data_IF_185061740370
#
_entry.id   IF_185061740370
#
_cell.length_a   1.000
_cell.length_b   1.000
_cell.length_c   1.000
_cell.angle_alpha   90.00
_cell.angle_beta   90.00
_cell.angle_gamma   90.00
#
_symmetry.space_group_name_H-M   'P 1'
#
loop_
_entity.id
_entity.type
_entity.pdbx_description
1 polymer ?
#
# COMPACT_ATOMS: atom_id res chain seq x y z
N UNK A 1 -12.06 -7.58 -24.81
CA UNK A 1 -12.54 -7.61 -23.91
C UNK A 1 -11.79 -7.98 -22.89
N UNK A 2 -11.76 -7.36 -21.60
CA UNK A 2 -10.79 -7.59 -20.48
C UNK A 2 -11.13 -8.39 -19.67
N UNK A 3 -10.59 -9.24 -18.96
CA UNK A 3 -11.09 -9.73 -17.41
C UNK A 3 -10.47 -9.30 -16.37
N UNK A 4 -10.51 -9.04 -15.20
CA UNK A 4 -10.17 -8.59 -14.09
C UNK A 4 -10.44 -9.51 -13.10
N UNK A 5 -9.98 -10.86 -11.93
CA UNK A 5 -10.08 -11.00 -10.89
C UNK A 5 -9.72 -10.33 -9.82
N UNK A 6 -9.86 -9.74 -8.53
CA UNK A 6 -9.78 -9.06 -7.79
C UNK A 6 -9.94 -10.04 -6.63
N UNK A 7 -8.82 -10.38 -5.87
CA UNK A 7 -8.89 -11.42 -4.49
C UNK A 7 -8.48 -9.87 -3.67
N UNK A 8 -9.46 -10.42 -2.89
CA UNK A 8 -10.23 -9.51 -1.75
C UNK A 8 -11.49 -8.57 -2.00
N UNK A 9 -12.16 -8.13 -0.35
CA UNK A 9 -13.53 -7.06 -0.21
C UNK A 9 -13.47 -6.48 0.72
N UNK A 10 -11.93 -5.81 1.08
CA UNK A 10 -12.06 -4.61 2.11
C UNK A 10 -12.50 -3.38 1.57
N UNK A 11 -12.19 -2.35 2.55
CA UNK A 11 -12.28 -0.80 2.28
C UNK A 11 -11.29 -0.62 0.91
N UNK A 12 -10.17 -0.65 0.78
CA UNK A 12 -8.95 -0.49 -0.24
C UNK A 12 -9.89 -1.48 -1.47
N UNK A 13 -10.22 -2.97 -1.93
CA UNK A 13 -10.62 -3.42 -2.78
C UNK A 13 -12.20 -2.86 -3.38
N UNK A 14 -12.75 -2.03 -2.12
CA UNK A 14 -14.14 -1.31 -2.38
C UNK A 14 -13.80 -0.31 -3.76
N UNK A 15 -12.87 0.30 -3.19
CA UNK A 15 -12.15 1.75 -3.87
C UNK A 15 -12.13 1.43 -5.23
N UNK A 16 -10.71 0.22 -5.12
CA UNK A 16 -10.48 -0.32 -6.64
C UNK A 16 -11.30 -0.93 -7.60
N UNK A 17 -12.48 -1.34 -7.37
CA UNK A 17 -13.47 -2.20 -7.57
C UNK A 17 -14.74 -1.25 -8.55
N UNK A 18 -14.54 0.21 -7.73
CA UNK A 18 -15.91 0.94 -7.98
C UNK A 18 -14.98 2.13 -9.29
N UNK A 19 -13.88 2.03 -9.16
CA UNK A 19 -12.93 2.73 -9.91
C UNK A 19 -12.49 2.08 -11.16
N UNK A 20 -12.69 0.95 -11.02
CA UNK A 20 -12.72 -0.22 -12.34
C UNK A 20 -14.33 0.02 -13.15
N UNK A 21 -14.93 -0.10 -12.50
CA UNK A 21 -16.17 0.16 -13.02
C UNK A 21 -16.40 1.39 -13.62
N UNK A 22 -15.72 2.67 -13.03
CA UNK A 22 -16.04 4.04 -13.69
C UNK A 22 -15.05 3.88 -14.53
N UNK A 23 -14.33 3.37 -15.16
CA UNK A 23 -13.41 3.01 -16.21
C UNK A 23 -13.76 1.08 -17.11
N UNK A 24 -15.26 1.35 -17.29
CA UNK A 24 -15.72 0.48 -18.28
C UNK A 24 -14.88 0.22 -19.51
N UNK A 25 -14.52 1.07 -19.88
CA UNK A 25 -14.06 0.49 -21.41
C UNK A 25 -12.79 0.07 -21.30
N UNK A 26 -12.24 0.06 -20.18
CA UNK A 26 -11.07 -0.73 -20.03
C UNK A 26 -11.50 -2.23 -18.90
N UNK A 27 -11.90 -1.98 -18.08
CA UNK A 27 -12.45 -3.19 -17.39
C UNK A 27 -13.98 -3.48 -17.97
N UNK A 28 -14.09 -4.47 -18.84
CA UNK A 28 -15.50 -4.80 -19.16
C UNK A 28 -16.04 -6.37 -18.45
N UNK A 29 -15.05 -6.84 -17.91
CA UNK A 29 -15.35 -7.82 -16.83
C UNK A 29 -14.80 -8.23 -15.73
N UNK A 30 -15.35 -8.36 -14.53
CA UNK A 30 -15.03 -8.45 -12.78
C UNK A 30 -15.52 -9.28 -12.58
N UNK A 31 -14.48 -9.98 -11.67
CA UNK A 31 -14.71 -11.32 -10.97
C UNK A 31 -13.95 -10.73 -9.49
N UNK A 32 -14.86 -10.77 -8.17
CA UNK A 32 -14.97 -9.84 -7.27
C UNK A 32 -14.96 -11.46 -6.12
N UNK A 33 -13.73 -11.71 -5.61
CA UNK A 33 -13.29 -13.01 -4.41
C UNK A 33 -12.84 -12.73 -3.52
N UNK A 34 -13.43 -13.60 -2.37
CA UNK A 34 -13.11 -13.59 -1.02
C UNK A 34 -13.35 -14.76 -0.56
N UNK A 35 -12.94 -14.59 1.15
CA UNK A 35 -13.35 -15.83 1.89
C UNK A 35 -14.89 -15.57 2.32
N UNK A 36 -15.62 -14.42 2.40
CA UNK A 36 -16.92 -13.64 2.49
C UNK A 36 -17.40 -13.68 1.27
N UNK A 37 -18.27 -14.59 -0.08
CA UNK A 37 -19.09 -14.48 -0.84
C UNK A 37 -19.88 -13.32 -0.91
N UNK A 38 -20.55 -13.57 0.40
CA UNK A 38 -21.69 -12.29 0.46
C UNK A 38 -21.11 -10.82 0.43
N UNK A 39 -20.19 -10.38 1.03
CA UNK A 39 -19.26 -9.12 0.94
C UNK A 39 -19.24 -8.90 -0.67
N UNK A 40 -18.85 -9.73 -1.07
CA UNK A 40 -18.35 -9.54 -2.47
C UNK A 40 -19.89 -9.41 -3.81
N UNK A 41 -21.02 -10.06 -3.23
CA UNK A 41 -21.99 -9.80 -3.73
C UNK A 41 -22.51 -8.57 -3.14
N UNK A 42 -22.81 -8.21 -2.09
CA UNK A 42 -23.59 -6.74 -1.60
C UNK A 42 -22.76 -5.99 -2.42
N UNK A 43 -20.89 -6.00 -2.70
CA UNK A 43 -20.83 -4.60 -3.46
C UNK A 43 -20.95 -5.12 -4.82
N UNK A 44 -21.30 -5.94 -5.90
CA UNK A 44 -21.57 -6.00 -6.94
C UNK A 44 -23.18 -5.73 -7.12
N UNK A 45 -23.80 -6.15 -6.00
CA UNK A 45 -25.47 -5.17 -5.99
C UNK A 45 -25.23 -3.95 -5.82
N UNK A 46 -24.38 -3.25 -5.36
CA UNK A 46 -24.66 -1.80 -5.39
C UNK A 46 -23.75 -1.39 -6.58
N UNK A 47 -22.92 -1.84 -7.05
CA UNK A 47 -22.30 -1.42 -8.47
C UNK A 47 -22.74 -2.09 -9.65
N UNK A 48 -23.13 -2.94 -9.66
CA UNK A 48 -23.89 -3.51 -10.93
C UNK A 48 -24.73 -2.55 -11.75
N UNK A 49 -25.57 -1.92 -11.16
CA UNK A 49 -26.27 -0.77 -11.67
C UNK A 49 -26.22 0.44 -12.29
N UNK A 50 -24.79 0.66 -11.75
CA UNK A 50 -24.41 1.90 -12.37
C UNK A 50 -22.72 2.28 -13.33
N UNK A 51 -22.68 0.80 -14.02
CA UNK A 51 -21.47 0.35 -14.68
C UNK A 51 -22.00 -0.35 -16.15
N UNK A 52 -21.27 -0.64 -16.97
CA UNK A 52 -21.56 -1.40 -17.84
C UNK A 52 -20.41 -2.71 -17.97
N UNK A 53 -19.61 -2.88 -16.89
CA UNK A 53 -19.03 -3.48 -16.55
C UNK A 53 -19.69 -4.74 -15.95
N UNK A 54 -19.37 -5.94 -16.47
CA UNK A 54 -20.17 -7.23 -16.05
C UNK A 54 -19.40 -7.81 -14.61
N UNK A 55 -20.58 -7.80 -13.43
CA UNK A 55 -19.48 -8.53 -12.33
C UNK A 55 -19.97 -10.17 -12.09
N UNK A 56 -19.09 -10.09 -11.71
CA UNK A 56 -19.29 -11.93 -11.29
C UNK A 56 -18.79 -12.21 -9.77
N UNK A 57 -19.25 -13.01 -8.70
CA UNK A 57 -18.40 -12.93 -7.40
C UNK A 57 -18.30 -14.46 -7.36
N UNK A 58 -17.40 -14.63 -6.84
CA UNK A 58 -16.78 -16.19 -5.80
C UNK A 58 -16.01 -16.04 -4.67
N UNK A 59 -16.60 -17.11 -3.70
CA UNK A 59 -15.95 -17.75 -2.93
C UNK A 59 -14.58 -18.04 -3.10
N UNK A 60 -13.47 -17.44 -2.54
CA UNK A 60 -11.92 -17.96 -2.34
C UNK A 60 -11.20 -18.34 -0.99
N UNK A 61 -10.77 -18.72 -0.40
CA UNK A 61 -9.44 -18.76 0.51
C UNK A 61 -8.28 -18.37 -0.15
N UNK A 62 -7.31 -17.03 -0.10
CA UNK A 62 -6.43 -16.61 -0.82
C UNK A 62 -5.53 -17.59 0.32
N UNK A 63 -5.31 -17.76 1.66
CA UNK A 63 -4.88 -18.69 1.80
C UNK A 63 -4.35 -20.30 1.10
N UNK A 64 -5.24 -21.13 0.00
CA UNK A 64 -5.34 -21.87 -0.68
C UNK A 64 -4.44 -21.76 -1.87
N UNK A 65 -3.83 -21.94 -2.05
CA UNK A 65 -3.23 -22.32 -3.74
C UNK A 65 -4.00 -23.01 -4.45
N UNK A 66 -4.65 -23.75 -4.28
CA UNK A 66 -5.22 -24.72 -5.04
C UNK A 66 -6.61 -24.22 -5.12
N UNK A 67 -7.37 -23.65 -4.81
CA UNK A 67 -8.47 -22.69 -4.87
C UNK A 67 -8.29 -21.84 -5.59
N UNK A 68 -7.30 -21.17 -5.23
CA UNK A 68 -6.56 -19.65 -6.35
C UNK A 68 -6.57 -20.34 -7.88
N UNK A 69 -6.08 -21.29 -7.81
CA UNK A 69 -5.65 -22.12 -9.12
C UNK A 69 -7.10 -22.51 -9.95
N UNK A 70 -7.73 -23.31 -9.29
CA UNK A 70 -9.41 -23.43 -9.71
C UNK A 70 -10.11 -22.09 -10.21
N UNK A 71 -10.02 -21.14 -9.25
CA UNK A 71 -10.83 -20.00 -9.98
C UNK A 71 -10.22 -19.27 -10.68
N UNK A 72 -8.78 -19.03 -10.77
CA UNK A 72 -8.06 -18.68 -11.81
C UNK A 72 -8.40 -19.37 -13.39
N UNK A 73 -8.00 -20.83 -13.42
CA UNK A 73 -8.53 -21.64 -14.68
C UNK A 73 -9.89 -21.81 -14.93
N UNK A 74 -10.94 -21.58 -14.03
CA UNK A 74 -12.46 -21.33 -14.35
C UNK A 74 -12.28 -20.10 -15.19
N UNK A 75 -12.67 -18.65 -14.54
CA UNK A 75 -12.35 -17.69 -14.61
C UNK A 75 -11.51 -17.36 -15.95
N UNK A 76 -10.38 -17.11 -16.03
CA UNK A 76 -9.57 -16.69 -17.28
C UNK A 76 -8.91 -15.16 -16.97
N UNK A 77 -8.48 -14.92 -16.44
CA UNK A 77 -8.67 -13.60 -16.44
C UNK A 77 -7.60 -13.19 -16.97
N UNK A 78 -7.60 -11.86 -17.40
CA UNK A 78 -5.89 -11.20 -18.26
C UNK A 78 -5.13 -10.56 -17.24
N UNK A 79 -5.61 -9.90 -15.60
CA UNK A 79 -4.96 -10.48 -14.64
C UNK A 79 -5.53 -10.33 -13.06
N UNK A 80 -4.42 -10.77 -12.33
CA UNK A 80 -5.36 -10.49 -10.86
C UNK A 80 -4.49 -9.51 -10.12
N UNK A 81 -5.63 -8.66 -9.56
CA UNK A 81 -5.54 -7.90 -8.37
C UNK A 81 -5.57 -8.10 -7.37
N UNK A 82 -4.24 -7.94 -6.42
CA UNK A 82 -4.38 -8.80 -4.82
C UNK A 82 -4.53 -7.52 -3.86
N UNK A 83 -5.83 -7.44 -3.33
CA UNK A 83 -5.89 -6.27 -2.53
C UNK A 83 -6.64 -6.64 -1.48
N UNK A 84 -6.44 -8.27 -0.75
CA UNK A 84 -6.33 -9.37 0.44
C UNK A 84 -5.26 -8.29 0.99
N UNK A 85 -4.97 -9.11 2.37
CA UNK A 85 -3.83 -9.08 3.36
C UNK A 85 -2.26 -9.25 3.16
N UNK A 86 -1.35 -8.64 3.06
CA UNK A 86 0.04 -8.98 2.52
C UNK A 86 0.43 -10.38 2.88
N UNK A 87 -0.59 -11.15 3.72
CA UNK A 87 0.11 -12.39 4.06
C UNK A 87 -0.12 -13.29 3.08
N UNK A 88 -0.77 -13.21 2.00
CA UNK A 88 -1.61 -13.53 1.18
C UNK A 88 -0.76 -14.14 -0.51
N UNK A 89 0.31 -12.47 -0.34
CA UNK A 89 0.79 -12.94 -1.59
C UNK A 89 1.54 -13.54 -2.07
N UNK A 90 2.55 -14.03 -1.71
CA UNK A 90 3.12 -15.44 -1.73
C UNK A 90 2.40 -16.56 -2.57
N UNK A 91 0.80 -16.68 -1.88
CA UNK A 91 0.31 -18.16 -2.10
C UNK A 91 -0.40 -17.43 -3.57
N UNK A 92 -0.80 -16.36 -3.40
CA UNK A 92 -1.81 -15.80 -4.93
C UNK A 92 -0.77 -15.85 -6.37
N UNK A 93 0.61 -15.08 -5.71
CA UNK A 93 1.93 -15.03 -7.02
C UNK A 93 2.51 -16.37 -7.32
N UNK A 94 2.25 -17.61 -6.55
CA UNK A 94 2.14 -19.19 -7.03
C UNK A 94 0.89 -19.75 -8.02
N UNK A 95 -0.07 -19.58 -7.48
CA UNK A 95 -1.27 -19.66 -7.52
C UNK A 95 -0.78 -19.16 -9.86
N UNK A 96 -1.18 -17.65 -9.52
CA UNK A 96 -0.82 -16.92 -11.16
C UNK A 96 0.98 -17.45 -11.68
N UNK A 97 1.68 -18.08 -11.17
CA UNK A 97 2.76 -18.46 -11.95
C UNK A 97 1.95 -19.82 -12.38
N UNK A 98 1.57 -20.73 -11.83
CA UNK A 98 0.49 -22.15 -12.65
C UNK A 98 -0.16 -21.63 -13.41
N UNK A 99 -0.88 -20.98 -13.55
CA UNK A 99 -2.05 -20.14 -14.34
C UNK A 99 -1.67 -19.45 -15.71
N UNK A 100 -0.45 -18.98 -15.72
CA UNK A 100 0.62 -17.80 -16.42
C UNK A 100 -0.81 -16.66 -16.31
N UNK A 101 -0.82 -16.32 -15.25
CA UNK A 101 -1.98 -14.83 -15.45
C UNK A 101 -1.46 -14.00 -14.52
N UNK A 102 -1.09 -12.61 -15.05
CA UNK A 102 -0.46 -10.97 -14.66
C UNK A 102 -1.06 -11.05 -13.23
N UNK A 103 0.02 -10.48 -12.22
CA UNK A 103 0.13 -9.97 -10.85
C UNK A 103 -0.29 -8.88 -10.56
N UNK A 104 -0.64 -8.44 -9.80
CA UNK A 104 -0.54 -7.11 -9.45
C UNK A 104 -1.08 -6.90 -7.65
N UNK A 105 -0.17 -5.91 -7.13
CA UNK A 105 -0.61 -5.74 -5.85
C UNK A 105 -0.26 -4.00 -5.21
N UNK A 106 -0.83 -4.40 -4.02
CA UNK A 106 -0.48 -2.50 -3.17
C UNK A 106 0.18 -2.75 -2.03
N UNK A 107 0.98 -3.64 -1.65
CA UNK A 107 2.06 -3.49 -0.28
C UNK A 107 2.94 -4.53 -0.71
N UNK A 108 4.21 -4.98 0.08
CA UNK A 108 4.59 -6.15 0.06
C UNK A 108 4.43 -7.22 0.67
N UNK A 109 5.05 -8.15 0.68
CA UNK A 109 5.08 -9.39 1.60
C UNK A 109 4.97 -9.34 3.08
N UNK A 110 4.14 -9.76 3.61
CA UNK A 110 4.37 -9.87 5.28
C UNK A 110 4.12 -11.24 5.61
N UNK A 111 5.04 -12.25 6.45
CA UNK A 111 4.39 -13.31 6.92
C UNK A 111 3.20 -12.94 8.72
N UNK A 112 2.43 -13.79 8.35
CA UNK A 112 1.24 -13.41 9.11
C UNK A 112 1.42 -14.12 10.42
N UNK A 113 2.90 -14.81 11.11
CA UNK A 113 3.71 -15.06 11.96
C UNK A 113 4.73 -15.24 11.82
N UNK A 114 5.23 -13.87 12.18
CA UNK A 114 7.03 -13.63 12.55
C UNK A 114 7.56 -14.13 13.34
N UNK A 115 7.30 -15.40 14.44
CA UNK A 115 7.83 -15.67 15.39
C UNK A 115 8.04 -17.04 14.61
N UNK A 116 7.45 -17.62 13.97
CA UNK A 116 7.81 -19.25 12.84
C UNK A 116 9.15 -19.19 12.61
N UNK A 117 10.27 -20.34 13.29
CA UNK A 117 11.50 -20.16 13.39
C UNK A 117 12.29 -20.76 11.94
N UNK A 118 11.25 -20.83 11.17
CA UNK A 118 11.91 -20.74 9.67
C UNK A 118 12.16 -19.78 8.99
N UNK A 119 10.97 -18.83 9.21
CA UNK A 119 11.14 -17.54 8.53
C UNK A 119 11.67 -16.42 9.21
N UNK A 120 11.81 -16.64 10.42
CA UNK A 120 12.72 -15.82 11.52
C UNK A 120 14.36 -16.51 11.30
N UNK A 121 14.87 -17.34 10.84
CA UNK A 121 16.01 -17.58 10.82
C UNK A 121 16.66 -17.12 9.73
N UNK A 122 15.98 -17.26 8.65
CA UNK A 122 16.53 -16.41 7.00
C UNK A 122 16.09 -14.88 7.34
N UNK A 123 14.98 -14.41 8.15
CA UNK A 123 15.01 -12.91 8.27
C UNK A 123 16.71 -12.44 8.90
N UNK A 124 16.73 -12.80 10.24
CA UNK A 124 17.17 -12.79 11.19
C UNK A 124 18.71 -12.53 10.29
N UNK A 125 19.34 -13.76 10.01
CA UNK A 125 20.23 -13.91 8.59
C UNK A 125 20.79 -12.78 7.55
N UNK A 126 19.34 -11.64 7.34
CA UNK A 126 19.53 -11.06 6.06
C UNK A 126 19.74 -9.74 6.92
N UNK A 127 18.92 -9.44 8.01
CA UNK A 127 18.67 -8.20 9.15
C UNK A 127 21.02 -8.06 9.59
N UNK A 128 21.24 -9.23 9.90
CA UNK A 128 22.18 -9.27 10.22
C UNK A 128 23.54 -8.61 9.46
N UNK A 129 22.99 -9.29 7.53
CA UNK A 129 24.16 -8.97 6.63
C UNK A 129 24.11 -7.53 6.15
N UNK A 130 23.05 -6.77 6.22
CA UNK A 130 22.11 -5.65 5.52
C UNK A 130 22.03 -4.67 6.64
N UNK A 131 21.84 -4.93 8.42
CA UNK A 131 22.01 -4.24 9.01
C UNK A 131 20.57 -3.19 9.54
N UNK A 132 19.26 -3.78 9.21
CA UNK A 132 18.23 -3.70 9.79
C UNK A 132 17.47 -4.56 10.17
N UNK A 133 16.02 -4.54 10.77
CA UNK A 133 15.22 -5.32 11.47
C UNK A 133 14.09 -5.23 11.36
N UNK A 134 13.53 -4.66 10.09
CA UNK A 134 12.37 -4.56 9.87
C UNK A 134 11.95 -5.14 9.42
N UNK A 135 10.17 -5.58 9.17
CA UNK A 135 9.58 -7.09 8.55
C UNK A 135 9.00 -6.76 7.69
N UNK A 136 8.78 -5.89 6.94
CA UNK A 136 8.49 -5.08 5.34
C UNK A 136 9.66 -5.42 4.00
N UNK A 137 9.55 -5.97 3.53
CA UNK A 137 10.60 -6.37 2.77
C UNK A 137 9.93 -7.09 1.46
N UNK A 138 10.57 -6.81 0.20
CA UNK A 138 10.08 -7.03 -0.96
C UNK A 138 11.01 -8.47 -1.87
N UNK A 139 12.10 -8.36 -0.83
CA UNK A 139 13.02 -9.72 -1.32
C UNK A 139 12.09 -10.89 -1.43
N UNK A 140 11.48 -11.22 -1.16
CA UNK A 140 10.21 -12.38 -1.18
C UNK A 140 9.49 -12.48 -2.18
N UNK A 141 9.18 -10.91 -2.69
CA UNK A 141 8.69 -11.14 -3.99
C UNK A 141 9.47 -10.77 -5.05
N UNK A 142 10.43 -10.42 -5.29
CA UNK A 142 11.48 -10.08 -6.04
C UNK A 142 12.60 -11.34 -6.39
N UNK A 143 12.43 -12.60 -5.39
CA UNK A 143 12.48 -13.63 -5.60
C UNK A 143 11.85 -14.73 -6.32
N UNK A 144 10.89 -14.08 -7.29
CA UNK A 144 10.12 -14.42 -7.76
C UNK A 144 10.41 -14.25 -9.41
N UNK A 145 11.18 -13.06 -9.84
CA UNK A 145 11.86 -12.24 -10.51
C UNK A 145 11.85 -13.44 -12.13
N UNK A 146 12.72 -14.62 -11.63
CA UNK A 146 13.41 -15.21 -13.00
C UNK A 146 12.00 -16.68 -12.84
N UNK A 147 11.50 -16.38 -12.39
CA UNK A 147 9.76 -17.87 -12.53
C UNK A 147 9.10 -16.97 -13.59
N UNK A 148 8.75 -15.93 -13.02
CA UNK A 148 7.52 -14.98 -13.53
C UNK A 148 8.02 -14.62 -15.29
N UNK A 149 9.42 -14.25 -15.47
CA UNK A 149 10.11 -14.15 -16.72
C UNK A 149 10.19 -15.52 -17.73
N UNK A 150 10.29 -16.72 -16.86
CA UNK A 150 10.31 -18.23 -17.58
C UNK A 150 9.16 -18.38 -18.04
N UNK A 151 8.18 -18.11 -17.38
CA UNK A 151 6.58 -18.07 -17.30
C UNK A 151 5.37 -17.09 -18.77
N UNK A 152 6.61 -15.94 -18.66
CA UNK A 152 6.41 -15.08 -19.70
C UNK A 152 5.11 -13.82 -19.44
N UNK A 153 4.95 -13.68 -18.17
CA UNK A 153 4.05 -13.34 -17.11
C UNK A 153 4.58 -11.97 -16.04
N UNK A 154 4.17 -10.99 -15.87
CA UNK A 154 4.61 -10.34 -15.03
C UNK A 154 3.75 -10.00 -13.67
N UNK A 155 4.68 -9.21 -12.43
CA UNK A 155 3.87 -8.96 -11.49
C UNK A 155 4.62 -7.62 -10.80
N UNK A 156 3.30 -6.44 -11.34
CA UNK A 156 3.89 -5.28 -10.50
C UNK A 156 3.13 -5.32 -9.24
N UNK A 157 4.54 -4.77 -8.41
CA UNK A 157 4.14 -4.59 -6.86
C UNK A 157 4.25 -2.98 -6.46
N UNK A 158 3.34 -2.93 -5.27
CA UNK A 158 3.01 -1.89 -4.76
C UNK A 158 2.46 -0.48 -5.34
N UNK A 159 1.47 -1.23 -6.25
CA UNK A 159 0.30 0.20 -6.73
C UNK A 159 -0.17 0.64 -5.76
N UNK A 160 -0.01 1.37 -4.78
CA UNK A 160 -0.70 1.70 -3.85
C UNK A 160 -1.13 3.17 -3.86
N UNK A 161 -0.90 4.29 -2.73
CA UNK A 161 0.11 5.01 -1.94
C UNK A 161 0.91 5.34 -2.02
N UNK A 162 0.97 4.61 -0.69
CA UNK A 162 2.64 4.67 -0.65
C UNK A 162 2.91 3.07 -0.37
N UNK A 163 3.14 2.64 -0.23
CA UNK A 163 4.07 2.35 -1.48
C UNK A 163 3.02 2.40 -3.03
N UNK A 164 3.78 3.15 -3.72
CA UNK A 164 3.03 3.35 -5.48
C UNK A 164 3.13 4.69 -5.79
N UNK A 165 2.15 5.52 -5.69
CA UNK A 165 2.38 7.10 -5.89
C UNK A 165 3.37 7.28 -5.45
N UNK A 166 3.34 7.28 -4.08
CA UNK A 166 5.62 7.83 -3.66
C UNK A 166 6.67 7.75 -4.98
N UNK A 167 6.18 6.22 -5.30
CA UNK A 167 7.26 5.75 -6.03
C UNK A 167 7.16 6.67 -7.07
N UNK A 168 5.95 6.27 -7.71
CA UNK A 168 5.83 6.90 -9.15
C UNK A 168 6.31 8.07 -9.16
N UNK A 169 5.60 9.33 -8.11
CA UNK A 169 6.39 10.46 -7.62
C UNK A 169 7.93 10.63 -7.91
N UNK A 170 8.66 9.56 -7.84
CA UNK A 170 9.84 9.86 -7.67
C UNK A 170 10.60 9.48 -8.85
N UNK A 171 9.80 8.77 -9.65
CA UNK A 171 9.75 8.43 -11.24
C UNK A 171 10.37 9.59 -11.74
N UNK A 172 8.80 10.54 -11.83
CA UNK A 172 8.42 11.55 -12.44
C UNK A 172 9.15 13.04 -12.04
N UNK A 173 9.83 12.79 -10.81
CA UNK A 173 10.39 13.79 -10.53
C UNK A 173 11.91 13.67 -11.01
N UNK A 174 12.64 12.44 -11.10
CA UNK A 174 13.77 12.04 -11.71
C UNK A 174 13.20 12.60 -13.60
N UNK A 175 12.42 12.00 -13.64
CA UNK A 175 12.40 12.32 -15.45
C UNK A 175 12.29 13.80 -15.78
N UNK A 176 11.15 14.47 -14.92
CA UNK A 176 11.16 15.99 -15.66
C UNK A 176 11.83 17.10 -14.63
N UNK A 177 12.14 16.86 -13.58
CA UNK A 177 12.82 17.83 -12.70
C UNK A 177 14.08 17.63 -12.08
N UNK A 178 14.91 16.81 -12.36
CA UNK A 178 15.86 16.32 -11.76
C UNK A 178 17.03 15.84 -12.71
N UNK A 179 18.60 15.98 -12.96
CA UNK A 179 19.25 14.88 -13.42
C UNK A 179 20.44 14.00 -12.81
N UNK A 180 19.97 14.20 -11.07
CA UNK A 180 19.86 13.38 -9.92
C UNK A 180 19.36 13.92 -8.98
N UNK A 181 18.31 12.74 -8.17
CA UNK A 181 17.89 12.81 -6.91
C UNK A 181 19.12 12.34 -5.82
N UNK A 182 19.22 13.59 -5.04
CA UNK A 182 19.80 13.47 -3.70
C UNK A 182 19.26 12.87 -2.28
N UNK A 183 17.83 13.25 -2.16
CA UNK A 183 17.27 12.87 -0.99
C UNK A 183 15.43 12.52 -1.19
N UNK A 184 14.82 11.92 -0.92
CA UNK A 184 13.47 11.85 -0.82
C UNK A 184 13.07 11.54 0.54
N UNK A 185 12.20 13.02 0.90
CA UNK A 185 11.52 12.72 2.45
C UNK A 185 9.86 12.31 2.12
N UNK A 186 9.29 11.37 2.03
CA UNK A 186 8.28 10.50 1.72
C UNK A 186 7.42 11.01 2.88
N UNK A 187 6.08 12.14 2.66
CA UNK A 187 5.49 12.28 3.96
C UNK A 187 4.23 12.23 3.58
N UNK A 188 3.51 10.90 4.68
CA UNK A 188 2.38 10.51 4.97
C UNK A 188 1.69 11.58 5.81
N UNK A 189 0.27 12.29 5.67
CA UNK A 189 -0.62 12.78 6.74
C UNK A 189 -1.57 12.55 6.21
N UNK A 190 -2.80 12.09 6.98
CA UNK A 190 -3.85 11.84 7.35
C UNK A 190 -4.22 12.97 8.81
N UNK A 191 -4.93 13.95 8.08
CA UNK A 191 -5.74 15.50 9.08
C UNK A 191 -7.14 15.06 9.30
N UNK A 192 -7.44 13.65 8.93
CA UNK A 192 -8.97 13.16 9.38
C UNK A 192 -8.93 13.13 11.11
N UNK A 193 -10.29 13.38 11.20
CA UNK A 193 -10.94 13.00 12.56
C UNK A 193 -12.04 12.39 12.27
N UNK A 194 -12.40 11.00 12.85
CA UNK A 194 -13.47 9.97 12.99
C UNK A 194 -14.04 10.65 14.15
N UNK A 195 -13.66 11.16 15.35
CA UNK A 195 -14.21 11.24 16.34
C UNK A 195 -14.18 10.41 17.13
N UNK A 196 -13.49 9.05 17.45
CA UNK A 196 -12.85 8.20 18.00
C UNK A 196 -11.75 8.34 18.78
N UNK A 197 -11.49 8.12 20.40
CA UNK A 197 -10.58 8.35 20.75
C UNK A 197 -9.38 7.53 20.54
N UNK A 198 -9.79 6.37 20.11
CA UNK A 198 -8.85 5.45 19.31
C UNK A 198 -9.40 4.66 18.26
N UNK A 199 -8.82 4.80 16.61
CA UNK A 199 -9.49 3.38 15.98
C UNK A 199 -8.12 3.94 15.25
N UNK A 200 -8.29 2.85 14.03
CA UNK A 200 -7.12 2.53 12.81
C UNK A 200 -7.78 2.93 11.54
N UNK A 201 -7.12 3.72 10.62
CA UNK A 201 -7.91 3.85 9.21
C UNK A 201 -7.42 2.64 8.45
N UNK A 202 -6.86 1.75 8.40
CA UNK A 202 -6.46 0.46 7.64
C UNK A 202 -6.83 -0.79 9.14
N UNK A 203 -6.37 -1.73 8.19
CA UNK A 203 -6.02 -3.18 9.05
C UNK A 203 -5.47 -2.55 10.60
N UNK A 204 -6.21 -2.75 11.47
CA UNK A 204 -5.89 -2.56 13.03
C UNK A 204 -4.27 -3.27 13.19
N UNK A 205 -4.50 -4.74 12.55
CA UNK A 205 -3.12 -5.90 13.52
C UNK A 205 -1.88 -4.96 12.48
N UNK A 206 -2.36 -4.66 11.36
CA UNK A 206 -1.03 -4.09 10.17
C UNK A 206 -0.32 -2.63 10.91
N UNK A 207 -1.57 -2.23 11.23
CA UNK A 207 -0.84 -0.66 11.48
C UNK A 207 -0.35 -0.62 12.71
N UNK A 208 -0.97 -1.35 14.03
CA UNK A 208 -0.37 -1.43 15.15
C UNK A 208 1.01 -2.22 15.47
N UNK A 209 1.64 -3.01 14.52
CA UNK A 209 2.46 -3.66 14.21
C UNK A 209 3.55 -2.54 13.77
N UNK A 210 3.30 -1.99 12.43
CA UNK A 210 4.33 -0.62 11.91
C UNK A 210 4.61 0.12 12.80
N UNK A 211 3.39 0.82 13.44
CA UNK A 211 3.99 1.99 14.09
C UNK A 211 4.76 1.17 15.79
N UNK A 212 4.83 0.16 16.01
CA UNK A 212 5.25 -0.34 16.85
C UNK A 212 6.86 -1.03 16.89
N UNK A 213 7.23 -1.01 15.58
CA UNK A 213 8.54 -1.94 15.01
C UNK A 213 9.37 -0.70 15.07
N UNK A 214 10.59 -0.64 14.96
CA UNK A 214 11.84 -0.22 14.63
C UNK A 214 11.50 0.30 13.58
N UNK A 215 11.85 1.72 13.59
CA UNK A 215 12.00 2.85 12.25
C UNK A 215 13.47 2.58 11.72
N UNK A 216 13.55 2.51 10.46
CA UNK A 216 14.74 2.72 9.22
C UNK A 216 14.36 3.53 8.44
N UNK A 217 15.67 3.99 7.94
CA UNK A 217 15.41 5.01 6.64
C UNK A 217 17.21 4.15 5.79
N UNK A 218 16.96 4.77 4.77
CA UNK A 218 18.69 4.53 3.71
C UNK A 218 18.84 5.73 4.14
N UNK A 219 20.47 5.56 4.10
CA UNK A 219 21.27 6.39 3.90
C UNK A 219 22.69 6.11 3.63
N UNK A 220 22.93 7.02 2.46
CA UNK A 220 24.50 6.74 1.84
C UNK A 220 25.03 5.70 1.60
N UNK A 221 24.24 4.43 1.23
CA UNK A 221 24.18 3.24 0.38
C UNK A 221 23.91 2.20 1.91
N UNK A 222 23.45 2.57 2.88
CA UNK A 222 23.23 1.67 4.07
C UNK A 222 21.68 1.82 4.27
N UNK A 223 21.31 1.05 5.50
CA UNK A 223 20.01 0.94 6.18
C UNK A 223 20.67 2.27 7.95
N UNK A 224 19.87 2.49 8.52
CA UNK A 224 19.82 3.20 9.62
C UNK A 224 18.67 2.45 10.47
N UNK A 225 18.91 1.88 11.32
CA UNK A 225 17.87 1.62 12.80
C UNK A 225 17.52 2.59 13.36
N UNK A 226 16.36 2.88 13.59
CA UNK A 226 15.81 3.95 15.22
C UNK A 226 15.03 3.14 15.87
N UNK A 227 14.91 3.02 17.24
CA UNK A 227 13.62 2.76 17.97
C UNK A 227 11.96 3.49 17.38
N UNK A 228 11.25 2.79 17.64
CA UNK A 228 10.13 2.90 17.19
C UNK A 228 9.81 4.38 17.83
N UNK A 229 9.00 5.17 16.76
CA UNK A 229 8.57 6.84 17.09
C UNK A 229 10.12 7.69 17.15
N UNK A 230 11.28 7.14 17.37
CA UNK A 230 12.33 7.97 18.29
C UNK A 230 12.63 9.23 17.57
N UNK A 231 12.47 9.25 16.15
CA UNK A 231 12.12 10.67 15.39
C UNK A 231 11.47 11.46 14.98
N UNK A 232 11.05 12.56 15.69
CA UNK A 232 9.82 13.16 15.51
C UNK A 232 10.48 15.00 14.67
N UNK A 233 8.99 15.13 13.66
CA UNK A 233 9.36 16.55 13.23
C UNK A 233 7.93 16.87 13.23
N UNK A 234 8.07 18.17 13.08
CA UNK A 234 6.60 19.01 12.69
C UNK A 234 6.84 19.81 11.14
N UNK A 235 5.61 19.63 10.60
CA UNK A 235 5.90 19.86 8.79
C UNK A 235 4.63 20.69 9.12
N UNK A 236 4.50 21.70 8.58
CA UNK A 236 2.99 22.52 8.09
C UNK A 236 3.00 22.10 6.56
N UNK A 237 1.96 20.82 6.79
CA UNK A 237 0.92 20.09 5.48
C UNK A 237 0.05 21.00 4.60
N UNK A 238 0.13 21.42 3.29
CA UNK A 238 -0.61 22.50 2.18
C UNK A 238 -2.54 21.93 2.74
N UNK A 239 -3.21 22.48 2.82
CA UNK A 239 -4.86 21.81 2.99
C UNK A 239 -4.79 21.52 4.64
N UNK A 240 -4.22 21.55 5.51
CA UNK A 240 -3.94 20.62 6.23
C UNK A 240 -3.68 21.48 7.48
N UNK A 241 -2.53 21.97 7.36
CA UNK A 241 -1.90 22.58 8.50
C UNK A 241 -0.97 21.64 9.36
N UNK A 242 -0.38 21.83 10.33
CA UNK A 242 0.89 22.43 11.09
C UNK A 242 0.41 21.00 11.81
N UNK A 243 1.26 19.51 11.88
CA UNK A 243 1.54 18.67 11.90
C UNK A 243 2.60 18.07 12.73
N UNK A 244 2.64 16.99 13.77
CA UNK A 244 3.56 16.11 13.95
C UNK A 244 3.76 15.04 13.54
N UNK A 245 4.89 14.70 12.82
CA UNK A 245 5.07 13.79 12.23
C UNK A 245 6.25 12.56 12.67
N UNK A 246 6.08 11.48 12.26
CA UNK A 246 7.31 10.30 12.94
C UNK A 246 7.87 9.45 11.87
N UNK A 247 9.15 9.05 12.06
CA UNK A 247 9.69 8.31 10.86
C UNK A 247 9.53 6.95 11.31
N UNK A 248 8.99 5.94 10.45
CA UNK A 248 8.86 5.02 10.21
C UNK A 248 9.97 3.95 9.42
N UNK A 249 9.99 2.99 9.35
CA UNK A 249 10.24 2.30 8.15
C UNK A 249 8.47 1.94 7.15
N UNK A 250 9.28 2.15 6.14
CA UNK A 250 7.93 1.50 4.92
C UNK A 250 8.74 1.30 3.56
N UNK A 251 8.27 0.42 3.20
CA UNK A 251 8.41 -0.67 1.78
C UNK A 251 9.05 0.03 0.60
N UNK A 252 8.49 1.35 0.29
CA UNK A 252 9.11 1.84 -0.54
C UNK A 252 10.49 2.20 -0.82
N UNK A 253 11.21 2.28 -0.04
CA UNK A 253 12.31 2.77 0.54
C UNK A 253 13.03 1.77 0.56
N UNK A 254 12.94 0.87 0.36
CA UNK A 254 13.68 -0.55 -0.39
C UNK A 254 13.59 -0.01 -1.73
N UNK A 255 12.45 -0.09 -2.14
CA UNK A 255 12.32 -0.46 -3.84
C UNK A 255 12.89 1.05 -4.28
N UNK A 256 12.94 2.24 -3.91
CA UNK A 256 13.53 3.54 -4.26
C UNK A 256 15.17 3.17 -3.98
N UNK A 257 15.68 2.69 -2.90
CA UNK A 257 17.12 2.91 -2.58
C UNK A 257 17.87 1.72 -3.72
N UNK A 258 17.19 0.94 -4.22
CA UNK A 258 17.96 -0.23 -5.25
C UNK A 258 17.11 0.68 -6.76
N UNK A 259 16.30 1.76 -6.94
CA UNK A 259 15.68 1.71 -8.85
C UNK A 259 15.91 3.48 -8.86
N UNK A 260 16.14 3.95 -7.77
CA UNK A 260 16.77 5.36 -8.11
C UNK A 260 18.37 5.59 -7.78
N UNK A 261 18.53 6.21 -9.10
CA UNK A 261 20.46 5.91 -9.25
C UNK A 261 20.66 7.13 -8.18
N UNK A 262 22.19 6.84 -7.56
CA UNK A 262 22.49 8.15 -6.64
C UNK A 262 21.73 8.15 -5.89
N UNK A 263 20.46 8.33 -5.41
CA UNK A 263 20.08 8.46 -3.98
C UNK A 263 20.70 7.88 -3.02
N UNK A 264 20.94 9.28 -1.86
CA UNK A 264 22.26 9.46 -0.80
C UNK A 264 20.71 8.93 0.45
N UNK A 265 19.70 9.93 0.52
CA UNK A 265 18.96 9.42 1.64
C UNK A 265 17.50 9.36 1.26
N UNK A 266 16.90 8.22 1.74
CA UNK A 266 15.09 8.00 1.67
C UNK A 266 14.57 8.17 3.14
N UNK A 267 13.76 8.70 3.43
CA UNK A 267 13.05 9.02 4.60
C UNK A 267 11.61 9.21 4.76
N UNK A 268 10.45 8.04 5.46
CA UNK A 268 9.22 7.80 5.18
C UNK A 268 8.82 8.67 6.77
N UNK A 269 8.12 9.12 6.97
CA UNK A 269 7.00 10.28 7.83
C UNK A 269 5.76 10.20 7.66
N UNK A 270 5.36 9.81 8.46
CA UNK A 270 3.51 9.84 9.23
C UNK A 270 3.30 10.09 10.15
N UNK A 271 2.21 10.50 9.94
CA UNK A 271 1.50 11.34 11.11
C UNK A 271 0.08 11.14 12.31
N UNK A 272 0.97 11.00 13.34
CA UNK A 272 0.16 10.34 14.20
C UNK A 272 -0.48 11.44 15.39
N UNK A 273 -1.63 11.42 15.40
CA UNK A 273 -2.64 12.50 16.95
C UNK A 273 -2.00 12.31 17.97
N UNK A 274 -2.29 12.72 19.04
CA UNK A 274 -1.75 12.23 20.57
C UNK A 274 -2.69 11.53 21.36
N UNK A 275 -3.92 12.21 20.69
CA UNK A 275 -4.73 11.03 21.58
C UNK A 275 -4.15 9.65 21.17
N UNK A 276 -3.99 9.25 20.00
CA UNK A 276 -3.71 7.82 19.16
C UNK A 276 -2.63 7.30 20.04
N UNK A 277 -1.71 7.94 20.43
CA UNK A 277 -0.49 8.02 20.68
C UNK A 277 0.06 7.22 22.18
N UNK A 278 -0.97 8.46 22.62
CA UNK A 278 -1.26 7.84 24.29
C UNK A 278 -1.89 6.32 24.86
N UNK A 279 -3.35 6.11 23.59
CA UNK A 279 -4.22 4.78 23.92
C UNK A 279 -2.95 3.91 23.27
N UNK A 280 -2.14 3.69 22.16
CA UNK A 280 -1.14 3.14 21.58
C UNK A 280 -0.09 2.77 22.42
N UNK A 281 0.36 3.34 23.03
CA UNK A 281 1.17 3.72 24.64
C UNK A 281 0.63 2.78 25.65
N UNK A 282 -0.36 2.94 25.86
CA UNK A 282 -1.11 2.02 27.22
C UNK A 282 -1.24 0.77 26.91
N UNK A 283 -1.78 0.23 25.52
CA UNK A 283 -1.69 -1.25 24.90
C UNK A 283 -0.96 -1.48 25.05
N UNK A 284 0.60 -1.21 24.30
CA UNK A 284 1.78 -1.46 24.95
C UNK A 284 1.88 -2.18 25.56
N UNK A 285 1.94 -1.32 26.81
CA UNK A 285 2.30 -1.82 28.27
C UNK A 285 1.83 -2.67 28.80
N UNK A 286 0.66 -2.62 28.52
CA UNK A 286 -0.06 -3.75 29.20
C UNK A 286 -0.38 -4.93 28.42
N UNK A 287 0.78 -4.99 27.25
CA UNK A 287 0.83 -6.55 26.41
C UNK A 287 -0.42 -6.90 25.27
N UNK A 288 -1.34 -5.69 24.94
CA UNK A 288 -2.33 -5.55 24.48
C UNK A 288 -1.79 -5.91 22.52
N UNK A 289 -0.42 -5.10 22.48
CA UNK A 289 -0.13 -6.05 20.94
C UNK A 289 0.54 -7.09 20.75
N UNK A 290 0.44 -8.02 21.72
CA UNK A 290 1.44 -9.10 21.27
C UNK A 290 0.66 -9.93 20.77
N UNK A 291 1.60 -10.95 19.40
CA UNK A 291 1.36 -11.40 18.95
C UNK A 291 1.03 -12.52 19.04
N UNK A 292 1.80 -12.80 20.62
CA UNK A 292 2.03 -14.25 21.23
C UNK A 292 1.03 -14.87 21.66
N UNK A 293 0.17 -16.00 21.89
CA UNK A 293 -0.56 -16.48 22.60
C UNK A 293 -0.51 -16.59 23.86
N UNK A 294 -1.91 -15.59 24.71
CA UNK A 294 -2.02 -16.62 25.69
C UNK A 294 -2.66 -17.26 26.51
N UNK A 295 -2.89 -17.96 27.61
CA UNK A 295 -4.04 -18.66 28.15
C UNK A 295 -4.56 -18.01 29.23
N UNK A 296 -6.13 -17.58 28.84
CA UNK A 296 -7.14 -17.20 29.72
C UNK A 296 -8.22 -18.29 29.73
N UNK A 297 -8.34 -18.99 31.04
CA UNK A 297 -9.59 -19.62 30.97
C UNK A 297 -9.82 -21.15 30.55
N UNK A 298 -8.32 -21.82 29.92
CA UNK A 298 -8.26 -22.84 29.01
C UNK A 298 -8.68 -22.62 27.77
N UNK A 299 -8.41 -21.19 27.33
CA UNK A 299 -8.71 -20.34 25.90
C UNK A 299 -7.59 -19.75 25.30
N UNK A 300 -6.75 -20.42 24.21
CA UNK A 300 -5.77 -19.90 23.71
C UNK A 300 -6.05 -18.18 22.83
N UNK A 301 -6.01 -17.04 23.50
CA UNK A 301 -5.90 -15.73 23.08
C UNK A 301 -4.93 -15.35 22.81
N UNK A 302 -5.00 -14.66 21.14
CA UNK A 302 -3.84 -13.58 20.43
C UNK A 302 -4.34 -12.26 20.89
N UNK A 303 -3.41 -11.26 22.08
CA UNK A 303 -4.04 -10.05 22.61
C UNK A 303 -3.84 -8.99 20.96
N UNK A 304 -3.20 -9.19 20.24
CA UNK A 304 -3.57 -8.15 18.99
C UNK A 304 -4.63 -8.55 18.21
N UNK A 305 -4.66 -9.72 18.11
CA UNK A 305 -6.29 -9.99 17.54
C UNK A 305 -7.89 -10.15 17.99
N UNK A 306 -7.60 -10.16 19.53
CA UNK A 306 -8.93 -9.43 20.54
C UNK A 306 -8.82 -8.54 20.21
N UNK A 307 -7.77 -7.53 20.35
CA UNK A 307 -7.69 -6.62 20.85
C UNK A 307 -8.33 -5.77 18.77
N UNK A 308 -8.34 -6.32 17.69
CA UNK A 308 -8.57 -6.08 16.49
C UNK A 308 -9.89 -5.77 16.55
N UNK A 309 -10.60 -7.11 17.12
CA UNK A 309 -12.06 -7.59 17.02
C UNK A 309 -12.68 -6.56 18.44
N UNK A 310 -12.14 -5.87 18.92
CA UNK A 310 -12.74 -4.69 20.12
C UNK A 310 -12.90 -3.15 18.84
N UNK A 311 -11.92 -2.85 17.90
CA UNK A 311 -11.94 -1.71 16.91
C UNK A 311 -13.27 -1.67 16.25
N UNK A 312 -13.41 -0.67 15.67
CA UNK A 312 -14.23 -0.12 15.25
C UNK A 312 -13.54 -0.35 13.69
N UNK A 313 -14.19 -1.24 12.44
CA UNK A 313 -13.81 -1.82 11.25
C UNK A 313 -13.60 -0.24 10.58
N UNK A 314 -12.47 -0.25 9.91
CA UNK A 314 -11.79 0.91 8.86
C UNK A 314 -12.57 0.90 7.71
N UNK A 315 -13.70 0.29 7.54
CA UNK A 315 -14.55 0.26 6.36
C UNK A 315 -15.94 1.42 6.73
N UNK A 316 -16.07 1.10 8.31
CA UNK A 316 -16.78 2.11 8.95
C UNK A 316 -17.08 3.13 9.22
N UNK A 317 -15.62 3.94 9.12
CA UNK A 317 -15.52 5.07 9.42
C UNK A 317 -15.49 6.13 8.12
N UNK A 318 -15.98 5.96 7.26
CA UNK A 318 -16.11 6.55 5.90
C UNK A 318 -17.48 8.08 6.12
N UNK A 319 -18.63 7.45 6.95
CA UNK A 319 -19.61 8.33 7.20
C UNK A 319 -19.05 9.44 8.23
N UNK A 320 -18.23 9.61 9.08
CA UNK A 320 -17.91 10.24 10.08
C UNK A 320 -16.77 10.96 9.96
N UNK A 321 -15.60 10.49 8.96
CA UNK A 321 -14.48 11.07 8.87
C UNK A 321 -14.31 12.13 8.04
N UNK A 322 -14.04 13.13 9.00
CA UNK A 322 -13.97 15.00 8.24
C UNK A 322 -12.34 14.96 7.94
N UNK A 323 -12.08 16.12 7.35
CA UNK A 323 -10.70 16.90 7.20
C UNK A 323 -10.32 15.95 6.21
N UNK A 324 -9.07 16.21 5.66
CA UNK A 324 -8.22 15.89 4.22
C UNK A 324 -6.71 14.65 4.77
N UNK A 325 -6.30 14.56 3.97
CA UNK A 325 -5.06 13.91 4.14
C UNK A 325 -4.33 14.78 3.04
N UNK A 326 -2.97 14.41 3.58
CA UNK A 326 -1.81 15.41 2.24
C UNK A 326 -0.58 14.32 1.68
N UNK A 327 -0.37 13.70 0.89
CA UNK A 327 0.14 12.51 0.78
C UNK A 327 1.53 12.58 -0.35
N UNK A 328 2.62 12.85 0.12
CA UNK A 328 3.72 13.21 -1.12
C UNK A 328 5.31 12.67 -0.73
N UNK A 329 6.14 13.55 -1.88
CA UNK A 329 7.53 13.70 -1.36
C UNK A 329 8.63 14.78 -1.86
N UNK A 330 8.98 15.23 -0.71
CA UNK A 330 10.23 16.31 -0.97
C UNK A 330 11.67 15.50 -1.64
N UNK A 331 11.79 16.57 -3.11
CA UNK A 331 12.73 16.02 -3.18
C UNK A 331 13.59 16.90 -3.51
N UNK A 332 14.83 16.35 -2.90
CA UNK A 332 16.17 17.50 -3.27
C UNK A 332 17.22 16.57 -3.95
N UNK A 333 17.65 17.39 -4.92
CA UNK A 333 18.75 17.01 -5.83
C UNK A 333 19.45 18.28 -6.81
N UNK A 334 19.82 17.99 -8.32
CA UNK A 334 20.60 18.33 -8.97
C UNK A 334 19.61 18.50 -10.40
N UNK A 335 19.92 20.11 -10.56
CA UNK A 335 19.35 20.28 -12.58
C UNK A 335 19.86 21.22 -12.39
N UNK A 336 20.64 20.82 -13.97
CA UNK A 336 21.46 21.88 -15.14
C UNK A 336 22.45 22.47 -13.58
N UNK A 337 23.31 21.45 -13.17
CA UNK A 337 24.44 22.02 -11.88
C UNK A 337 24.05 22.59 -10.97
N UNK A 338 22.64 22.96 -10.69
CA UNK A 338 22.11 23.79 -9.29
C UNK A 338 20.94 22.89 -8.68
N UNK A 339 21.22 23.31 -7.41
CA UNK A 339 20.53 22.38 -6.37
C UNK A 339 19.36 22.83 -6.59
N UNK A 340 17.92 21.85 -6.55
CA UNK A 340 16.57 22.18 -6.82
C UNK A 340 16.14 20.95 -5.33
N UNK A 341 14.85 21.98 -4.96
CA UNK A 341 14.15 21.31 -4.00
C UNK A 341 12.71 21.22 -4.23
N UNK A 342 11.84 20.37 -4.53
CA UNK A 342 10.63 20.64 -4.99
C UNK A 342 9.70 19.52 -4.09
N UNK A 343 8.21 19.62 -3.88
CA UNK A 343 7.54 18.47 -3.29
C UNK A 343 6.25 18.63 -3.95
N UNK A 344 6.22 17.35 -4.34
CA UNK A 344 5.24 16.93 -5.24
C UNK A 344 4.07 15.91 -4.26
N UNK A 345 2.85 16.41 -4.06
CA UNK A 345 1.56 15.99 -3.08
C UNK A 345 0.46 16.03 -3.66
N UNK A 346 -0.20 14.71 -3.02
CA UNK A 346 -1.77 14.97 -3.36
C UNK A 346 -2.59 15.12 -1.89
N UNK A 347 -3.71 15.82 -2.42
CA UNK A 347 -5.07 16.65 -0.84
C UNK A 347 -6.11 15.65 -1.44
N UNK A 348 -6.72 15.16 -0.44
CA UNK A 348 -7.43 14.57 -0.74
C UNK A 348 -8.94 14.52 0.51
N UNK A 349 -10.03 15.16 0.50
CA UNK A 349 -11.04 15.01 0.95
C UNK A 349 -12.14 14.16 1.61
N UNK A 350 -11.88 13.53 2.83
CA UNK A 350 -12.45 12.38 3.46
C UNK A 350 -13.96 12.55 3.17
N UNK A 351 -14.71 13.19 2.90
CA UNK A 351 -16.26 13.37 3.10
C UNK A 351 -16.50 13.52 1.51
N UNK A 352 -15.41 13.88 0.50
CA UNK A 352 -15.79 13.93 -1.13
C UNK A 352 -15.72 12.45 -1.82
N UNK A 353 -14.29 11.68 -0.92
CA UNK A 353 -14.10 10.45 -1.27
C UNK A 353 -15.45 9.36 -0.87
N UNK A 354 -16.28 9.71 0.25
CA UNK A 354 -17.38 9.17 1.01
C UNK A 354 -18.34 9.15 -0.22
N UNK A 355 -18.64 10.69 -0.78
CA UNK A 355 -19.52 10.53 -1.64
C UNK A 355 -19.89 9.79 -3.11
N UNK A 356 -18.33 9.98 -3.60
CA UNK A 356 -17.49 9.31 -4.48
C UNK A 356 -18.21 7.67 -4.58
N UNK A 357 -17.18 7.01 -3.63
CA UNK A 357 -17.64 5.89 -3.67
C UNK A 357 -17.72 5.31 -2.36
N UNK A 358 -18.01 5.92 -1.51
CA UNK A 358 -18.62 5.13 0.17
C UNK A 358 -17.34 4.65 0.97
N UNK A 359 -16.38 5.31 0.98
CA UNK A 359 -15.35 4.99 1.38
C UNK A 359 -14.18 6.25 1.77
N UNK A 360 -13.72 6.12 3.03
CA UNK A 360 -12.76 7.19 3.51
C UNK A 360 -11.43 7.34 2.66
N UNK A 361 -10.56 8.90 2.76
CA UNK A 361 -9.85 8.86 2.14
C UNK A 361 -8.58 8.04 1.91
N UNK A 362 -8.18 7.19 2.69
CA UNK A 362 -7.14 6.42 2.90
C UNK A 362 -7.31 5.11 2.21
N UNK A 363 -9.15 4.30 2.37
CA UNK A 363 -8.95 3.74 1.05
C UNK A 363 -9.25 3.92 -0.18
N UNK A 364 -9.32 4.87 -0.12
CA UNK A 364 -9.16 5.93 -1.65
C UNK A 364 -8.14 5.48 -2.52
N UNK A 365 -7.01 6.66 -1.51
CA UNK A 365 -5.90 6.74 -1.93
C UNK A 365 -4.99 5.60 -2.37
N UNK A 366 -5.78 4.47 -1.50
CA UNK A 366 -4.61 3.06 -2.25
C UNK A 366 -5.56 2.33 -3.29
N UNK A 367 -6.80 2.46 -3.33
CA UNK A 367 -7.70 1.76 -4.29
C UNK A 367 -7.67 2.44 -5.57
N UNK A 368 -7.54 3.97 -5.74
CA UNK A 368 -7.14 4.02 -6.84
C UNK A 368 -6.17 4.18 -7.91
N UNK A 369 -5.00 4.17 -7.15
CA UNK A 369 -3.77 3.43 -7.85
C UNK A 369 -3.95 2.27 -8.09
N UNK A 370 -4.27 1.31 -7.11
CA UNK A 370 -4.63 -0.26 -7.56
C UNK A 370 -5.30 -0.25 -9.09
N UNK A 371 -6.48 0.50 -9.33
CA UNK A 371 -6.70 0.34 -10.43
C UNK A 371 -5.92 0.99 -11.82
N UNK A 372 -5.34 2.12 -11.42
CA UNK A 372 -4.35 2.89 -12.38
C UNK A 372 -3.40 1.78 -12.67
N UNK A 373 -2.74 1.60 -12.05
CA UNK A 373 -1.50 0.19 -11.94
C UNK A 373 -1.88 -0.69 -12.79
N UNK A 374 -3.42 -1.33 -12.43
CA UNK A 374 -4.36 -2.72 -13.26
C UNK A 374 -4.33 -2.10 -14.75
N UNK A 375 -4.52 -1.20 -15.04
CA UNK A 375 -5.09 -0.50 -16.01
C UNK A 375 -4.06 -0.12 -17.20
N UNK A 376 -2.65 0.56 -16.60
CA UNK A 376 -1.40 0.21 -17.03
C UNK A 376 -1.29 -1.32 -18.20
N UNK A 377 -1.45 -2.33 -17.22
CA UNK A 377 -0.87 -3.13 -17.33
C UNK A 377 -1.83 -4.18 -18.28
N UNK A 378 -2.82 -3.94 -18.24
CA UNK A 378 -4.36 -4.69 -18.80
C UNK A 378 -4.17 -4.11 -20.52
N UNK A 379 -3.81 -2.58 -20.49
CA UNK A 379 -4.14 -1.84 -21.64
C UNK A 379 -2.59 -1.97 -22.30
N UNK A 380 -1.92 -2.55 -21.63
CA UNK A 380 -0.05 -2.78 -22.48
C UNK A 380 0.38 -1.72 -22.39
N UNK A 381 0.08 -0.40 -21.65
CA UNK A 381 0.63 0.76 -21.38
C UNK A 381 2.05 0.33 -20.85
N UNK A 382 2.28 -0.58 -19.71
CA UNK A 382 3.23 -1.00 -18.64
C UNK A 382 3.15 -2.60 -19.07
N UNK A 383 4.60 -2.62 -19.85
CA UNK A 383 5.09 -3.94 -20.51
C UNK A 383 6.41 -4.72 -19.46
N UNK A 384 6.32 -5.99 -18.64
CA UNK A 384 7.37 -6.90 -18.82
C UNK A 384 7.20 -8.08 -18.49
N UNK A 385 8.32 -9.12 -18.18
CA UNK A 385 8.56 -10.40 -17.69
C UNK A 385 9.33 -10.56 -16.83
N UNK A 386 8.90 -11.07 -15.76
CA UNK A 386 9.13 -10.86 -14.49
C UNK A 386 8.45 -10.13 -13.14
N UNK A 387 9.29 -9.58 -11.69
CA UNK A 387 8.83 -8.86 -10.91
C UNK A 387 9.02 -7.43 -10.74
N UNK A 388 8.67 -6.18 -11.05
CA UNK A 388 8.50 -5.35 -11.13
C UNK A 388 8.26 -3.84 -10.23
N UNK A 389 8.31 -3.10 -9.52
CA UNK A 389 7.75 -2.21 -8.84
C UNK A 389 7.62 -0.85 -9.99
N UNK A 390 6.35 0.08 -9.42
CA UNK A 390 5.83 0.89 -10.25
C UNK A 390 6.91 1.95 -10.49
N UNK A 391 7.58 1.96 -9.70
CA UNK A 391 8.93 3.62 -10.61
C UNK A 391 9.66 2.94 -11.36
N UNK A 392 9.75 1.64 -11.60
CA UNK A 392 10.89 0.88 -12.81
C UNK A 392 9.87 1.31 -14.75
N UNK A 393 8.87 2.17 -14.58
CA UNK A 393 7.62 2.08 -15.56
C UNK A 393 7.73 3.62 -15.64
N UNK A 394 7.18 3.71 -17.10
CA UNK A 394 7.22 5.57 -17.76
C UNK A 394 6.40 5.88 -16.75
N UNK A 395 6.48 7.02 -15.51
CA UNK A 395 5.27 7.58 -14.91
C UNK A 395 4.29 8.18 -15.67
N UNK A 396 4.43 8.96 -16.32
CA UNK A 396 3.54 9.89 -17.45
C UNK A 396 2.21 9.58 -17.51
N UNK A 397 1.66 8.24 -17.93
CA UNK A 397 0.59 7.76 -17.88
C UNK A 397 -0.29 7.31 -16.81
N UNK A 398 0.88 7.04 -15.84
CA UNK A 398 -0.23 7.11 -14.41
C UNK A 398 -0.23 8.07 -13.91
N UNK A 399 0.77 9.25 -13.70
CA UNK A 399 0.45 10.59 -13.35
C UNK A 399 -0.90 11.50 -13.94
N UNK A 400 -0.98 11.04 -15.16
CA UNK A 400 -2.18 11.70 -16.12
C UNK A 400 -3.53 11.11 -15.70
N UNK A 401 -3.72 9.67 -15.28
CA UNK A 401 -4.56 9.04 -14.78
C UNK A 401 -5.14 9.51 -13.24
N UNK A 402 -3.92 9.58 -12.42
CA UNK A 402 -4.48 10.16 -11.19
C UNK A 402 -5.55 11.21 -10.93
N UNK A 403 -4.75 12.52 -11.96
CA UNK A 403 -5.95 13.56 -12.44
C UNK A 403 -7.15 13.06 -12.92
N UNK A 404 -6.90 12.26 -13.56
CA UNK A 404 -8.34 11.66 -14.18
C UNK A 404 -9.36 11.23 -13.20
N UNK A 405 -8.64 10.45 -12.35
CA UNK A 405 -9.37 9.14 -11.70
C UNK A 405 -9.82 10.27 -9.81
N UNK A 406 -9.23 11.33 -9.59
CA UNK A 406 -9.84 11.20 -8.44
C UNK A 406 -8.45 11.80 -7.56
N UNK A 407 -7.38 11.96 -7.64
CA UNK A 407 -5.90 11.95 -7.22
C UNK A 407 -5.22 12.75 -7.93
N UNK A 408 -5.59 14.21 -8.06
CA UNK A 408 -5.01 15.13 -8.87
C UNK A 408 -4.03 15.58 -7.86
N UNK A 409 -2.67 15.81 -8.26
CA UNK A 409 -1.60 16.01 -8.11
C UNK A 409 -0.81 17.53 -7.76
N UNK A 410 0.00 18.10 -6.78
CA UNK A 410 0.10 19.84 -7.12
C UNK A 410 1.86 19.49 -7.34
N UNK A 411 3.11 20.20 -7.50
CA UNK A 411 3.97 20.83 -7.50
C UNK A 411 4.38 21.70 -6.80
N UNK A 412 4.80 21.59 -5.49
CA UNK A 412 5.40 23.21 -5.25
C UNK A 412 6.88 23.35 -5.54
N UNK A 413 7.24 24.23 -6.14
CA UNK A 413 9.04 24.60 -6.52
C UNK A 413 9.83 25.23 -5.53
N UNK A 414 8.90 25.51 -4.14
CA UNK A 414 10.11 26.35 -3.06
C UNK A 414 9.10 25.84 -1.56
N UNK A 415 9.24 24.57 -1.37
CA UNK A 415 8.86 24.10 -0.31
C UNK A 415 9.65 23.69 0.81
N UNK A 416 9.19 24.02 2.09
CA UNK A 416 9.88 23.43 3.14
C UNK A 416 10.73 22.61 3.28
N UNK A 417 11.59 22.68 3.88
CA UNK A 417 12.81 20.66 3.96
C UNK A 417 12.38 20.38 5.37
N UNK A 418 12.44 19.09 5.44
CA UNK A 418 12.75 17.94 6.62
C UNK A 418 14.04 18.50 7.57
N UNK A 419 13.93 19.06 8.57
CA UNK A 419 15.34 19.69 8.95
C UNK A 419 15.07 18.17 9.69
#
# INVERSE_FOLDING_TARGET
>A
MSKLLVIGCGGVAGVAIAKCCQNSDVFTELCIASRTKSKCDAVKEKLQPTTSTVITTAQVDADSKEQLVHLIKAYQPDAVLNVALPYQDLTIMDACLECKADYIDTANYEPENIDDPAWRAVYDKRCKEEGFSAYFDYSWQWAYKEKFEQAGIMALLGTGFDPGVTSVFSAYALKHYFDEIETIDILDCNGGDHGYPFATNFNPEINLREVSAPGSYWENGHWVEIPAMAIKREYDFPEVGMKDMYLLHHEEIESLAKNIPGVKRIRFFMTFGQSYLTHMKCLENVGMLSTKPINYEGKEIVPIQFLKALLPDPASLGPRTVGKTNIGCIFTGIKDGKKKTIYIYNVCDHQECYKEVGSQAISYTTGVPAMIGTALVITKQWQGKGVFNVEEFDPDPYMDMLNKFGLPWVVDENPATVE
#
